data_IF_867755097304
#
_entry.id   IF_867755097304
#
_cell.length_a   1.000
_cell.length_b   1.000
_cell.length_c   1.000
_cell.angle_alpha   90.00
_cell.angle_beta   90.00
_cell.angle_gamma   90.00
#
_symmetry.space_group_name_H-M   'P 1'
#
loop_
_entity.id
_entity.type
_entity.pdbx_description
1 polymer ?
#
# COMPACT_ATOMS: atom_id res chain seq x y z
N UNK A 1 3.29 -9.86 -12.36
CA UNK A 1 3.46 -10.03 -13.85
C UNK A 1 3.41 -8.49 -14.26
N UNK A 2 2.21 -8.03 -14.33
CA UNK A 2 1.26 -7.11 -14.62
C UNK A 2 2.55 -5.56 -15.25
N UNK A 3 3.91 -5.25 -14.14
CA UNK A 3 4.48 -4.36 -14.01
C UNK A 3 5.99 -4.85 -15.11
N UNK A 4 6.25 -6.50 -15.03
CA UNK A 4 7.15 -6.69 -15.62
C UNK A 4 7.60 -6.13 -16.90
N UNK A 5 6.62 -5.70 -17.71
CA UNK A 5 7.25 -5.58 -19.52
C UNK A 5 7.68 -4.25 -19.71
N UNK A 6 7.01 -3.51 -18.67
CA UNK A 6 7.37 -2.33 -18.55
C UNK A 6 9.19 -2.21 -18.22
N UNK A 7 9.15 -2.90 -16.89
CA UNK A 7 10.97 -2.79 -16.32
C UNK A 7 11.49 -3.25 -17.51
N UNK A 8 11.15 -4.61 -18.03
CA UNK A 8 12.46 -5.23 -19.16
C UNK A 8 12.61 -4.09 -20.15
N UNK A 9 11.44 -3.22 -21.09
CA UNK A 9 11.58 -2.33 -22.02
C UNK A 9 12.36 -1.19 -21.43
N UNK A 10 12.57 -1.09 -20.14
CA UNK A 10 13.62 0.12 -19.71
C UNK A 10 14.84 -0.28 -19.53
N UNK A 11 14.78 -1.57 -18.50
CA UNK A 11 15.92 -2.51 -18.92
C UNK A 11 17.01 -2.66 -20.27
N UNK A 12 16.57 -2.65 -21.43
CA UNK A 12 16.84 -2.83 -22.25
C UNK A 12 16.99 -1.37 -23.30
N UNK A 13 16.84 -0.07 -22.59
CA UNK A 13 16.70 1.31 -23.47
C UNK A 13 17.96 1.46 -23.39
N UNK A 14 19.11 1.18 -22.65
CA UNK A 14 20.19 1.74 -22.60
C UNK A 14 20.16 2.94 -21.83
N UNK A 15 19.62 3.74 -21.16
CA UNK A 15 20.00 4.11 -20.22
C UNK A 15 19.88 3.71 -18.53
N UNK A 16 20.51 4.99 -17.87
CA UNK A 16 20.16 4.55 -16.22
C UNK A 16 19.17 4.27 -15.79
N UNK A 17 18.79 3.44 -14.85
CA UNK A 17 17.64 3.28 -14.30
C UNK A 17 17.54 2.84 -12.62
N UNK A 18 16.73 3.23 -12.21
CA UNK A 18 16.34 2.37 -10.93
C UNK A 18 14.59 2.52 -10.48
N UNK A 19 14.39 0.96 -10.41
CA UNK A 19 13.01 0.61 -10.13
C UNK A 19 12.49 1.08 -8.52
N UNK A 20 11.39 1.66 -8.09
CA UNK A 20 11.19 1.48 -6.70
C UNK A 20 9.67 0.82 -7.01
N UNK A 21 9.73 -0.11 -6.13
CA UNK A 21 8.05 -1.08 -5.94
C UNK A 21 7.56 -1.06 -4.83
N UNK A 22 6.28 -0.69 -5.08
CA UNK A 22 5.68 -0.27 -4.34
C UNK A 22 4.33 -1.44 -3.85
N UNK A 23 3.85 -2.26 -2.97
CA UNK A 23 2.48 -3.23 -3.40
C UNK A 23 1.44 -2.58 -2.63
N UNK A 24 1.57 -2.16 -1.54
CA UNK A 24 0.54 -1.36 -0.74
C UNK A 24 1.17 -0.36 -0.49
N UNK A 25 0.78 0.87 -1.28
CA UNK A 25 0.54 2.41 -0.53
C UNK A 25 -0.16 2.19 0.26
N UNK A 26 -0.08 3.23 1.50
CA UNK A 26 -0.85 3.50 2.64
C UNK A 26 -2.25 4.32 2.26
N UNK A 27 -1.87 5.86 0.78
CA UNK A 27 -2.60 5.98 0.37
C UNK A 27 -4.06 5.73 -0.24
N UNK A 28 -3.78 4.52 -0.22
CA UNK A 28 -5.19 3.69 -0.67
C UNK A 28 -6.37 3.60 0.38
N UNK A 29 -5.89 3.50 1.33
CA UNK A 29 -6.58 3.55 2.87
C UNK A 29 -7.81 4.48 2.43
N UNK A 30 -7.22 6.17 1.96
CA UNK A 30 -8.25 6.70 1.64
C UNK A 30 -9.68 6.16 0.55
N UNK A 31 -9.65 5.25 0.30
CA UNK A 31 -10.67 4.90 -0.39
C UNK A 31 -12.18 4.39 1.01
N UNK A 32 -11.58 4.26 2.37
CA UNK A 32 -12.09 4.34 3.28
C UNK A 32 -13.06 5.34 3.60
N UNK A 33 -13.08 6.90 3.02
CA UNK A 33 -13.20 8.00 3.76
C UNK A 33 -15.05 8.14 3.31
N UNK A 34 -15.10 7.96 2.20
CA UNK A 34 -16.53 7.10 1.23
C UNK A 34 -17.20 6.37 2.24
N UNK A 35 -17.08 4.94 2.48
CA UNK A 35 -17.74 4.22 3.83
C UNK A 35 -17.83 5.04 4.73
N UNK A 36 -16.72 5.83 5.69
CA UNK A 36 -17.49 6.72 6.76
C UNK A 36 -18.02 7.78 6.71
N UNK A 37 -18.75 8.00 5.58
CA UNK A 37 -20.16 8.43 5.79
C UNK A 37 -21.19 8.20 5.64
N UNK A 38 -21.13 6.77 5.52
CA UNK A 38 -22.83 5.83 5.88
C UNK A 38 -22.43 5.38 7.45
N UNK A 39 -21.53 4.95 8.10
CA UNK A 39 -21.31 4.69 9.26
C UNK A 39 -19.86 4.36 9.71
N UNK A 40 -19.74 3.49 11.00
CA UNK A 40 -18.69 3.08 11.41
C UNK A 40 -17.85 1.94 10.92
N UNK A 41 -18.37 1.32 9.78
CA UNK A 41 -18.53 0.23 9.45
C UNK A 41 -17.56 -0.04 7.67
N UNK A 42 -16.15 -0.80 8.03
CA UNK A 42 -15.56 -0.80 6.95
C UNK A 42 -15.63 -2.05 6.14
N UNK A 43 -16.30 -2.38 4.91
CA UNK A 43 -16.23 -3.25 4.10
C UNK A 43 -15.59 -3.74 3.10
N UNK A 44 -14.30 -4.66 3.23
CA UNK A 44 -13.85 -5.29 2.37
C UNK A 44 -13.57 -6.80 2.26
N UNK A 45 -12.57 -7.40 1.49
CA UNK A 45 -12.64 -8.72 1.14
C UNK A 45 -11.44 -8.65 1.98
N UNK A 46 -10.96 -10.21 2.52
CA UNK A 46 -9.89 -10.57 3.28
C UNK A 46 -9.38 -9.33 4.53
N UNK A 47 -9.81 -9.18 5.46
CA UNK A 47 -9.47 -7.94 5.85
C UNK A 47 -8.12 -8.51 6.97
N UNK A 48 -8.15 -9.71 6.90
CA UNK A 48 -6.72 -10.75 7.75
C UNK A 48 -5.72 -10.61 6.68
N UNK A 49 -5.85 -10.19 5.69
CA UNK A 49 -4.48 -10.23 4.80
C UNK A 49 -3.81 -9.07 5.01
N UNK A 50 -2.40 -9.17 5.43
CA UNK A 50 -1.30 -8.31 6.30
C UNK A 50 -0.49 -7.52 5.07
N UNK A 51 -0.24 -6.19 5.10
CA UNK A 51 0.48 -5.65 4.22
C UNK A 51 1.35 -4.82 5.20
N UNK A 52 2.59 -4.27 4.36
CA UNK A 52 3.48 -3.83 4.47
C UNK A 52 3.67 -1.79 4.33
N UNK A 53 1.90 -1.47 4.56
CA UNK A 53 1.82 -0.04 4.03
C UNK A 53 2.86 0.64 3.92
N UNK A 54 3.51 1.65 2.80
CA UNK A 54 4.14 2.48 2.87
C UNK A 54 3.92 4.09 2.46
N UNK A 55 3.85 4.83 3.24
CA UNK A 55 3.78 6.13 3.20
C UNK A 55 4.77 6.72 2.11
N UNK A 56 3.51 7.89 1.29
CA UNK A 56 3.95 8.20 0.09
C UNK A 56 4.99 9.27 -0.09
N UNK A 57 5.17 9.72 1.16
CA UNK A 57 6.17 10.75 1.50
C UNK A 57 7.62 9.85 1.63
N UNK A 58 7.89 8.59 2.03
CA UNK A 58 8.92 7.85 1.90
C UNK A 58 9.41 7.26 1.05
N UNK A 59 7.88 7.34 0.07
CA UNK A 59 8.44 6.51 -1.34
C UNK A 59 9.34 8.25 -2.62
N UNK A 60 8.28 8.98 -2.01
CA UNK A 60 8.82 10.38 -2.64
C UNK A 60 10.38 10.63 -1.99
N UNK A 61 10.64 10.69 -0.96
CA UNK A 61 12.35 10.79 -0.36
C UNK A 61 13.07 10.00 -0.84
N UNK A 62 12.77 8.66 -1.08
CA UNK A 62 13.60 7.60 -1.69
C UNK A 62 14.26 8.01 -3.05
N UNK A 63 12.56 8.15 -3.71
CA UNK A 63 13.06 9.04 -5.17
C UNK A 63 14.10 10.24 -5.50
N UNK A 64 14.01 11.07 -4.26
CA UNK A 64 14.50 12.24 -4.18
C UNK A 64 15.94 11.98 -3.96
N UNK A 65 16.43 10.80 -3.08
CA UNK A 65 17.62 10.64 -2.69
C UNK A 65 18.52 9.86 -3.89
N UNK A 66 17.76 9.02 -4.52
CA UNK A 66 18.17 8.38 -5.68
C UNK A 66 18.43 9.30 -6.74
N UNK A 67 18.25 10.28 -6.76
CA UNK A 67 18.14 11.41 -7.88
C UNK A 67 19.48 11.99 -7.72
N UNK A 68 19.32 12.69 -6.55
CA UNK A 68 20.67 13.38 -6.02
C UNK A 68 22.06 13.24 -6.14
N UNK A 69 21.92 12.13 -4.82
CA UNK A 69 22.88 11.17 -4.65
C UNK A 69 23.65 10.37 -5.77
N UNK A 70 22.79 10.04 -6.62
CA UNK A 70 22.84 8.55 -7.44
C UNK A 70 23.58 7.57 -6.76
N UNK A 71 24.19 7.05 -7.78
CA UNK A 71 25.28 5.41 -7.53
C UNK A 71 24.21 4.33 -7.32
N UNK A 72 22.63 4.39 -7.60
CA UNK A 72 21.19 3.22 -7.52
C UNK A 72 21.27 2.87 -8.91
N UNK A 73 21.76 3.33 -10.20
CA UNK A 73 21.94 2.95 -11.92
C UNK A 73 21.52 1.12 -11.71
N UNK A 74 20.86 0.80 -12.45
CA UNK A 74 20.85 -1.25 -12.21
C UNK A 74 20.23 -1.30 -11.25
N UNK A 75 19.17 -0.87 -9.76
CA UNK A 75 18.94 -1.43 -9.10
C UNK A 75 17.50 -1.49 -9.09
N UNK A 76 16.86 -1.96 -8.49
CA UNK A 76 15.38 -2.55 -8.15
C UNK A 76 15.41 -2.44 -6.30
N UNK A 77 14.73 -1.70 -5.57
CA UNK A 77 14.12 -1.08 -4.43
C UNK A 77 12.49 -1.80 -4.18
N UNK A 78 12.73 -2.79 -3.62
CA UNK A 78 10.72 -3.02 -2.67
C UNK A 78 10.79 -2.05 -1.32
N UNK A 79 10.03 -1.13 -1.66
CA UNK A 79 9.77 -0.08 -0.92
C UNK A 79 8.53 -0.84 0.21
N UNK A 80 8.69 -0.43 1.47
CA UNK A 80 7.94 -1.04 2.36
C UNK A 80 7.44 -0.05 3.88
N UNK A 81 6.24 0.26 4.23
CA UNK A 81 6.50 0.67 5.43
C UNK A 81 7.18 -0.10 6.42
N UNK A 82 7.35 0.56 8.19
CA UNK A 82 7.64 -0.36 8.84
C UNK A 82 6.75 -1.26 9.61
N UNK A 83 5.97 -1.94 9.13
CA UNK A 83 5.14 -2.67 10.05
C UNK A 83 4.49 -3.57 9.47
N UNK A 84 4.23 -5.17 9.81
CA UNK A 84 3.12 -5.51 8.79
C UNK A 84 1.82 -5.89 9.60
N UNK A 85 0.68 -5.29 8.87
CA UNK A 85 -0.30 -5.02 9.09
C UNK A 85 -1.71 -5.11 8.73
N UNK A 86 -2.15 -6.63 9.22
CA UNK A 86 -3.82 -6.36 8.64
C UNK A 86 -4.81 -5.42 8.15
N UNK A 87 -5.58 -5.56 6.96
CA UNK A 87 -6.27 -4.38 6.67
C UNK A 87 -7.14 -3.83 8.08
N UNK A 88 -7.91 -5.27 8.86
CA UNK A 88 -8.36 -5.00 10.54
C UNK A 88 -7.68 -3.97 11.40
N UNK A 89 -6.59 -4.49 11.01
CA UNK A 89 -5.46 -3.38 12.27
C UNK A 89 -5.30 -1.82 11.64
N UNK A 90 -5.56 -1.88 10.42
CA UNK A 90 -4.90 -0.75 10.04
C UNK A 90 -6.10 0.32 10.02
N UNK A 91 -7.45 -0.20 9.63
CA UNK A 91 -9.08 0.36 10.09
C UNK A 91 -8.84 0.77 11.67
N UNK A 92 -8.33 -0.33 12.93
CA UNK A 92 -8.40 0.04 14.20
C UNK A 92 -7.38 1.44 13.95
N UNK A 93 -6.46 1.28 13.76
CA UNK A 93 -5.18 2.54 13.64
C UNK A 93 -5.78 3.79 13.57
N UNK A 94 -6.86 3.54 12.28
CA UNK A 94 -7.30 4.91 11.58
C UNK A 94 -8.35 5.34 12.85
N UNK A 95 -9.53 4.38 12.98
CA UNK A 95 -10.59 4.42 14.60
C UNK A 95 -9.72 5.35 15.60
N UNK A 96 -8.34 4.55 16.04
CA UNK A 96 -7.99 5.65 17.00
C UNK A 96 -7.52 6.80 16.30
N UNK A 97 -6.89 7.11 15.63
CA UNK A 97 -6.91 8.46 14.94
C UNK A 97 -8.18 9.23 15.12
N UNK A 98 -9.20 8.71 14.45
CA UNK A 98 -10.48 9.37 14.77
C UNK A 98 -11.18 9.70 15.88
N UNK A 99 -10.63 9.05 16.71
CA UNK A 99 -11.59 8.73 18.08
C UNK A 99 -13.04 8.09 17.69
N UNK A 100 -12.87 7.09 16.49
CA UNK A 100 -13.80 6.41 16.22
C UNK A 100 -14.28 5.52 16.36
N UNK A 101 -14.90 4.49 16.76
CA UNK A 101 -14.58 2.72 17.05
C UNK A 101 -15.22 2.05 15.87
N UNK A 102 -14.16 2.38 14.57
CA UNK A 102 -14.19 1.56 13.47
C UNK A 102 -14.10 0.25 13.67
N UNK A 103 -15.21 -0.68 12.86
CA UNK A 103 -15.46 -2.38 12.47
C UNK A 103 -14.79 -2.34 11.33
N UNK A 104 -14.40 -3.97 10.99
CA UNK A 104 -14.68 -4.42 9.74
C UNK A 104 -15.52 -5.77 9.34
N UNK A 105 -15.77 -5.37 8.15
CA UNK A 105 -16.75 -6.23 8.39
C UNK A 105 -15.92 -6.94 6.65
N UNK A 106 -15.71 -8.62 6.99
CA UNK A 106 -15.34 -8.99 5.61
C UNK A 106 -16.49 -9.51 4.59
N UNK A 107 -16.05 -9.19 3.37
CA UNK A 107 -16.89 -9.53 2.38
C UNK A 107 -16.76 -10.42 1.77
N UNK A 108 -17.59 -11.32 0.87
CA UNK A 108 -17.42 -12.51 0.27
C UNK A 108 -16.25 -11.59 -1.22
N UNK A 109 -14.78 -12.69 -1.36
CA UNK A 109 -14.12 -11.80 -2.56
C UNK A 109 -14.93 -11.96 -3.89
N UNK A 110 -15.72 -12.97 -4.18
CA UNK A 110 -16.48 -13.06 -5.71
C UNK A 110 -17.01 -11.96 -6.33
N UNK A 111 -18.28 -11.95 -5.23
CA UNK A 111 -19.02 -10.57 -5.63
C UNK A 111 -18.54 -9.10 -5.75
N UNK A 112 -17.35 -8.99 -4.92
CA UNK A 112 -16.20 -8.01 -5.03
C UNK A 112 -15.26 -7.88 -6.09
N UNK A 113 -14.64 -8.62 -6.54
CA UNK A 113 -14.40 -8.78 -7.90
C UNK A 113 -15.16 -8.60 -9.16
N UNK A 114 -16.39 -9.25 -9.15
CA UNK A 114 -17.33 -9.31 -10.02
C UNK A 114 -17.35 -7.76 -10.67
N UNK A 115 -18.06 -6.99 -9.44
CA UNK A 115 -18.74 -5.34 -9.71
C UNK A 115 -17.15 -4.28 -9.67
N UNK A 116 -15.88 -4.90 -9.25
CA UNK A 116 -14.84 -3.83 -9.21
C UNK A 116 -14.29 -4.35 -10.92
N UNK A 117 -14.07 -5.39 -11.44
CA UNK A 117 -13.81 -5.82 -13.28
C UNK A 117 -14.58 -5.40 -13.83
N UNK A 118 -15.68 -4.39 -13.56
CA UNK A 118 -16.47 -3.29 -14.21
C UNK A 118 -16.26 -2.30 -14.73
N UNK A 119 -14.78 -1.96 -13.65
CA UNK A 119 -14.48 -0.43 -14.04
C UNK A 119 -12.63 -0.48 -14.17
N UNK A 120 -12.11 -2.03 -13.69
CA UNK A 120 -10.87 -2.26 -13.65
C UNK A 120 -10.45 -3.29 -14.92
N UNK A 121 -9.21 -3.44 -15.13
CA UNK A 121 -8.50 -4.89 -15.50
C UNK A 121 -8.59 -6.21 -14.97
N UNK A 122 -9.59 -6.69 -15.52
CA UNK A 122 -10.04 -8.09 -14.54
C UNK A 122 -9.07 -8.82 -14.51
N UNK A 123 -8.01 -8.78 -15.19
CA UNK A 123 -6.95 -9.76 -14.97
C UNK A 123 -5.54 -9.38 -14.22
N UNK A 124 -5.83 -7.98 -14.03
CA UNK A 124 -5.11 -7.19 -12.66
C UNK A 124 -5.61 -7.73 -11.31
N UNK A 125 -7.38 -7.37 -11.78
CA UNK A 125 -7.86 -7.31 -10.03
C UNK A 125 -7.94 -9.22 -10.08
N UNK A 126 -7.94 -10.00 -10.36
CA UNK A 126 -8.11 -11.18 -10.08
C UNK A 126 -6.65 -11.35 -9.86
N UNK A 127 -5.18 -10.94 -10.11
CA UNK A 127 -4.26 -11.49 -9.83
C UNK A 127 -3.73 -10.37 -8.25
N UNK A 128 -4.33 -9.12 -7.97
CA UNK A 128 -4.87 -8.74 -7.24
C UNK A 128 -5.70 -9.53 -5.82
N UNK A 129 -6.67 -10.20 -6.41
CA UNK A 129 -7.18 -10.65 -5.03
C UNK A 129 -6.60 -12.04 -4.38
N UNK A 130 -6.12 -12.54 -5.50
CA UNK A 130 -5.47 -13.90 -5.62
C UNK A 130 -4.12 -13.79 -4.19
N UNK A 131 -3.46 -12.18 -4.63
CA UNK A 131 -2.24 -11.87 -3.90
C UNK A 131 -2.91 -11.59 -2.63
N UNK A 132 -4.28 -11.11 -2.08
CA UNK A 132 -4.69 -10.71 -0.84
C UNK A 132 -5.24 -11.94 0.02
N UNK A 133 -5.76 -13.15 -0.68
CA UNK A 133 -5.96 -14.25 -0.46
C UNK A 133 -4.91 -15.16 0.35
N UNK A 134 -3.51 -15.09 -0.61
CA UNK A 134 -2.35 -15.18 -0.12
C UNK A 134 -1.72 -14.77 1.29
N UNK A 135 -2.60 -13.48 1.23
CA UNK A 135 -1.67 -12.52 2.52
C UNK A 135 -2.29 -13.26 3.65
N UNK A 136 -3.32 -13.53 3.95
CA UNK A 136 -4.48 -14.21 5.22
C UNK A 136 -3.48 -14.72 5.67
N UNK A 137 -3.31 -14.53 6.90
CA UNK A 137 -2.26 -15.29 8.06
C UNK A 137 -1.26 -15.20 7.37
N UNK A 138 -0.15 -14.66 6.94
CA UNK A 138 0.98 -14.98 6.50
C UNK A 138 1.20 -13.24 6.79
N UNK A 139 2.32 -13.03 7.44
CA UNK A 139 2.94 -11.76 8.19
C UNK A 139 3.44 -10.85 6.26
N UNK A 140 3.45 -10.09 6.11
CA UNK A 140 4.07 -8.78 4.78
C UNK A 140 5.73 -8.62 5.39
N UNK A 141 6.01 -8.91 4.33
CA UNK A 141 7.83 -8.47 4.26
C UNK A 141 8.09 -6.57 4.62
N UNK A 142 8.65 -6.49 5.74
CA UNK A 142 9.10 -5.37 6.37
C UNK A 142 10.77 -5.43 5.69
N UNK A 143 10.97 -3.68 5.18
CA UNK A 143 12.43 -4.07 4.74
C UNK A 143 12.69 -2.58 5.47
N UNK A 144 14.32 -2.30 5.80
CA UNK A 144 14.99 -0.94 5.75
C UNK A 144 15.06 -0.04 4.95
N UNK A 145 14.62 -0.27 3.55
CA UNK A 145 15.52 0.34 2.36
C UNK A 145 15.09 1.80 2.45
N UNK A 146 14.29 2.54 3.22
CA UNK A 146 13.37 3.66 3.54
C UNK A 146 14.97 4.43 4.14
N UNK A 147 15.24 3.62 5.36
CA UNK A 147 16.26 4.00 5.99
C UNK A 147 17.83 4.20 5.53
N UNK A 148 18.12 3.23 5.08
CA UNK A 148 19.11 2.85 4.06
C UNK A 148 19.53 3.98 3.21
N UNK A 149 18.12 4.44 2.33
CA UNK A 149 18.27 5.61 1.70
C UNK A 149 18.35 6.93 2.09
N UNK A 150 17.18 7.37 2.90
CA UNK A 150 16.93 8.40 3.82
C UNK A 150 17.66 8.55 4.73
N UNK A 151 18.24 7.73 5.63
CA UNK A 151 18.24 7.97 6.64
C UNK A 151 18.00 7.95 8.00
N UNK A 152 17.13 7.74 7.68
CA UNK A 152 15.24 7.52 9.04
C UNK A 152 14.80 6.61 8.84
N UNK A 153 13.79 6.21 10.12
CA UNK A 153 12.84 5.12 9.71
C UNK A 153 12.16 5.24 8.62
N UNK A 154 11.33 4.30 8.09
CA UNK A 154 9.69 4.80 7.68
C UNK A 154 8.93 5.00 8.44
N UNK A 155 8.11 6.14 7.58
CA UNK A 155 6.94 6.48 8.77
C UNK A 155 5.76 5.39 8.89
N UNK A 156 5.08 5.35 10.26
CA UNK A 156 4.60 4.22 10.48
C UNK A 156 3.02 4.24 9.81
N UNK A 157 2.26 3.38 10.28
CA UNK A 157 1.04 3.55 9.29
C UNK A 157 0.15 4.44 10.26
N UNK A 158 0.20 4.58 11.86
CA UNK A 158 -0.24 5.68 12.31
C UNK A 158 -0.24 7.29 12.03
N UNK A 159 1.28 7.30 11.79
CA UNK A 159 1.72 8.41 11.49
C UNK A 159 0.61 9.23 9.81
N UNK A 160 1.15 8.12 9.40
CA UNK A 160 -0.09 8.35 7.76
C UNK A 160 -1.32 8.67 8.11
N UNK A 161 -1.84 7.91 8.81
CA UNK A 161 -3.20 8.35 9.27
C UNK A 161 -3.51 9.28 10.24
N UNK A 162 -2.83 9.80 10.89
CA UNK A 162 -1.91 11.24 11.36
C UNK A 162 -2.55 12.64 10.43
N UNK A 163 -1.40 12.31 9.65
CA UNK A 163 -1.29 13.17 8.70
C UNK A 163 -2.19 13.31 7.33
N UNK A 164 -2.70 12.19 7.43
CA UNK A 164 -4.29 12.43 6.40
C UNK A 164 -5.61 12.31 7.27
N UNK A 165 -5.60 13.07 8.32
CA UNK A 165 -7.05 12.73 9.42
C UNK A 165 -7.75 13.93 8.81
N UNK A 166 -7.62 15.11 8.14
CA UNK A 166 -8.47 15.78 7.73
C UNK A 166 -9.23 15.60 6.56
N UNK A 167 -8.90 14.09 5.67
CA UNK A 167 -9.34 13.73 4.62
C UNK A 167 -10.05 12.58 5.02
N UNK A 168 -10.60 12.45 6.25
CA UNK A 168 -11.69 11.10 6.41
C UNK A 168 -12.68 11.85 7.30
N UNK A 169 -12.56 13.90 7.60
CA UNK A 169 -13.38 14.35 7.83
C UNK A 169 -14.70 14.98 7.10
N UNK A 170 -15.76 15.08 7.84
CA UNK A 170 -17.13 15.92 7.50
C UNK A 170 -16.56 17.25 6.86
#
# INVERSE_FOLDING_TARGET
QYHRDVERAVEASGIEWTFLRLLFPAINSLTFAMQLQGGDVIRAPYTEAAFSAVHERDVAEVAARILVDGGHAGRAYDVTGPESLTQAEQVRILGETLGRPLTVEDLDPEPVLEQMSQFMDPEFLAALFALMARAVGTPAPVNDVVEQITGHPARTYAQWTADHRADFGN
#
